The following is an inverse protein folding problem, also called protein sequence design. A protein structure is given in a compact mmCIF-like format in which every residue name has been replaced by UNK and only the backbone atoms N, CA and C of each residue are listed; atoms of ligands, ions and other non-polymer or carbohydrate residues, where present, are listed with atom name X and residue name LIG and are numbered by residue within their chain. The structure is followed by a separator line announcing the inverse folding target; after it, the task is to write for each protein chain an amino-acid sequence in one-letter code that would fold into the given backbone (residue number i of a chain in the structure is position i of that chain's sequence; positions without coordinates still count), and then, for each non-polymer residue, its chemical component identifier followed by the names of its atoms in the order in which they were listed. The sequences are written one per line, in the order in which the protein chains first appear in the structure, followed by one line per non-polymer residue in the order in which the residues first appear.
data_IF_854454189546
#
_entry.id   IF_854454189546
#
_cell.length_a   1.000
_cell.length_b   1.000
_cell.length_c   1.000
_cell.angle_alpha   90.00
_cell.angle_beta   90.00
_cell.angle_gamma   90.00
#
_symmetry.space_group_name_H-M   'P 1'
#
loop_
_entity.id
_entity.type
_entity.pdbx_description
1 polymer ?
#
# COMPACT_ATOMS: atom_id res chain seq x y z
N UNK A 1 18.51 0.82 -33.64
CA UNK A 1 16.82 0.97 -33.83
C UNK A 1 15.82 1.45 -33.33
N UNK A 2 15.52 2.66 -34.10
CA UNK A 2 14.73 3.78 -33.36
C UNK A 2 13.56 3.49 -33.19
N UNK A 3 12.61 2.34 -33.98
CA UNK A 3 11.37 1.55 -32.95
C UNK A 3 11.34 1.24 -31.71
N UNK A 4 12.74 0.82 -31.05
CA UNK A 4 12.76 0.06 -30.26
C UNK A 4 12.83 1.07 -28.41
N UNK A 5 13.38 1.88 -28.97
CA UNK A 5 13.15 3.16 -28.28
C UNK A 5 12.35 4.15 -27.92
N UNK A 6 11.43 3.94 -29.36
CA UNK A 6 9.99 4.77 -29.17
C UNK A 6 9.17 3.67 -28.34
N UNK A 7 9.12 2.44 -28.60
CA UNK A 7 8.60 1.52 -28.18
C UNK A 7 8.98 1.04 -26.15
N UNK A 8 9.76 1.80 -25.96
CA UNK A 8 10.03 1.67 -24.56
C UNK A 8 9.84 2.80 -23.97
N UNK A 9 9.97 4.18 -24.57
CA UNK A 9 9.07 5.40 -24.32
C UNK A 9 8.18 5.26 -23.40
N UNK A 10 7.29 4.70 -24.78
CA UNK A 10 5.76 4.77 -24.39
C UNK A 10 4.93 3.88 -23.52
N UNK A 11 5.75 2.09 -23.26
CA UNK A 11 5.47 1.32 -22.77
C UNK A 11 5.94 1.93 -20.94
N UNK A 12 6.86 2.51 -20.85
CA UNK A 12 6.95 3.88 -19.29
C UNK A 12 6.37 4.36 -19.40
N UNK A 13 5.51 5.44 -19.80
CA UNK A 13 4.73 6.00 -19.58
C UNK A 13 3.07 5.43 -19.29
N UNK A 14 2.73 4.23 -19.95
CA UNK A 14 1.75 3.57 -19.85
C UNK A 14 2.04 2.82 -17.80
N UNK A 15 3.21 1.98 -17.71
CA UNK A 15 3.64 1.17 -16.71
C UNK A 15 3.37 2.51 -15.43
N UNK A 16 3.72 3.88 -16.00
CA UNK A 16 3.26 4.79 -14.68
C UNK A 16 1.66 5.21 -14.49
N UNK A 17 0.89 4.71 -15.32
CA UNK A 17 -0.77 4.75 -14.86
C UNK A 17 -0.89 3.87 -13.93
N UNK A 18 -0.23 3.04 -13.84
CA UNK A 18 -0.51 1.97 -12.59
C UNK A 18 -0.34 2.68 -10.73
N UNK A 19 0.46 3.29 -10.97
CA UNK A 19 0.97 4.63 -9.97
C UNK A 19 -0.11 5.44 -9.58
N UNK A 20 -1.01 5.91 -10.91
CA UNK A 20 -2.00 6.98 -11.19
C UNK A 20 -2.99 6.42 -10.53
N UNK A 21 -3.24 5.38 -11.13
CA UNK A 21 -4.74 5.14 -10.95
C UNK A 21 -5.19 4.30 -9.52
N UNK A 22 -4.97 4.04 -8.64
CA UNK A 22 -5.44 4.29 -7.45
C UNK A 22 -6.15 5.10 -6.96
N UNK A 23 -5.25 6.82 -7.39
CA UNK A 23 -5.37 8.22 -7.08
C UNK A 23 -6.62 8.47 -7.70
N UNK A 24 -6.93 7.97 -9.33
CA UNK A 24 -8.09 8.12 -10.09
C UNK A 24 -9.12 7.16 -9.92
N UNK A 25 -8.57 5.98 -9.33
CA UNK A 25 -10.36 5.58 -8.77
C UNK A 25 -11.12 6.21 -7.29
N UNK A 26 -10.08 6.84 -6.62
CA UNK A 26 -10.24 7.91 -5.27
C UNK A 26 -10.79 9.05 -5.33
N UNK A 27 -10.68 9.61 -6.89
CA UNK A 27 -11.42 10.61 -7.36
C UNK A 27 -12.39 11.17 -7.77
N UNK A 28 -12.56 9.93 -8.89
CA UNK A 28 -13.92 9.75 -9.39
C UNK A 28 -15.24 9.94 -8.79
N UNK A 29 -15.47 9.44 -7.80
CA UNK A 29 -16.60 9.88 -6.98
C UNK A 29 -16.84 10.98 -6.62
N UNK A 30 -16.03 11.80 -6.56
CA UNK A 30 -16.03 13.26 -6.94
C UNK A 30 -17.55 13.81 -8.43
N UNK A 31 -17.26 13.49 -9.28
CA UNK A 31 -18.29 13.43 -10.31
C UNK A 31 -19.64 13.25 -10.05
N UNK A 32 -19.57 12.42 -9.05
CA UNK A 32 -21.09 11.72 -9.06
C UNK A 32 -21.91 10.93 -9.90
N UNK A 33 -20.70 10.07 -10.86
CA UNK A 33 -21.75 9.38 -12.22
C UNK A 33 -22.45 8.17 -11.30
N UNK A 34 -23.56 8.18 -12.26
CA UNK A 34 -24.12 6.45 -11.50
C UNK A 34 -24.57 5.13 -12.50
N UNK A 35 -23.92 5.72 -13.98
CA UNK A 35 -23.92 4.46 -14.95
C UNK A 35 -22.58 4.55 -14.97
N UNK A 36 -22.76 2.73 -14.92
CA UNK A 36 -21.23 1.98 -15.21
C UNK A 36 -20.21 2.87 -16.38
N UNK A 37 -20.60 3.12 -17.33
CA UNK A 37 -20.22 3.70 -18.53
C UNK A 37 -19.37 5.19 -18.26
N UNK A 38 -20.24 6.02 -17.20
CA UNK A 38 -20.05 7.44 -16.92
C UNK A 38 -18.90 7.36 -15.86
N UNK A 39 -18.82 6.08 -15.13
CA UNK A 39 -18.05 5.73 -13.63
C UNK A 39 -16.60 5.85 -14.41
N UNK A 40 -16.86 4.98 -15.63
CA UNK A 40 -15.62 4.43 -16.55
C UNK A 40 -15.28 5.16 -17.04
N UNK A 41 -15.50 6.37 -17.48
CA UNK A 41 -15.32 7.84 -18.44
C UNK A 41 -14.70 8.27 -17.48
N UNK A 42 -15.27 8.39 -16.37
CA UNK A 42 -15.34 9.60 -15.29
C UNK A 42 -13.47 9.29 -14.68
N UNK A 43 -12.84 7.77 -14.38
CA UNK A 43 -12.00 7.70 -14.15
C UNK A 43 -11.05 7.45 -15.44
N UNK A 44 -11.17 7.39 -16.89
CA UNK A 44 -10.19 7.35 -17.41
C UNK A 44 -9.94 9.01 -18.02
N UNK A 45 -10.98 9.60 -17.35
CA UNK A 45 -10.76 11.32 -17.77
C UNK A 45 -9.64 11.86 -16.57
N UNK A 46 -10.02 11.54 -15.55
CA UNK A 46 -9.10 11.51 -14.42
C UNK A 46 -7.79 11.46 -14.32
N UNK A 47 -7.49 9.65 -14.80
CA UNK A 47 -6.05 9.32 -14.91
C UNK A 47 -5.63 10.38 -16.14
N UNK A 48 -6.07 10.75 -16.89
CA UNK A 48 -5.73 11.42 -18.46
C UNK A 48 -5.42 12.97 -17.57
N UNK A 49 -6.24 13.51 -16.83
CA UNK A 49 -5.71 14.44 -16.16
C UNK A 49 -5.04 14.67 -15.37
N UNK A 50 -4.76 13.80 -14.29
CA UNK A 50 -3.59 13.29 -13.40
C UNK A 50 -2.40 13.28 -14.30
N UNK A 51 -2.69 12.46 -15.60
CA UNK A 51 -0.97 11.57 -16.03
C UNK A 51 -0.32 13.02 -16.83
N UNK A 52 -1.34 13.92 -17.29
CA UNK A 52 -1.13 15.19 -18.33
C UNK A 52 -0.25 16.18 -17.08
N UNK A 53 -0.85 16.70 -16.02
CA UNK A 53 -0.58 17.32 -15.26
C UNK A 53 0.57 17.07 -14.56
N UNK A 54 1.04 15.58 -14.43
CA UNK A 54 1.93 15.17 -13.80
C UNK A 54 3.45 15.24 -14.89
N UNK A 55 2.99 14.70 -16.11
CA UNK A 55 3.78 14.73 -17.60
C UNK A 55 4.47 16.59 -17.02
N UNK A 56 3.73 17.15 -17.24
CA UNK A 56 3.77 18.68 -17.13
C UNK A 56 4.69 19.13 -15.97
N UNK A 57 4.51 18.83 -14.89
CA UNK A 57 5.21 19.51 -13.76
C UNK A 57 6.63 18.73 -12.90
N UNK A 58 6.99 17.28 -13.86
CA UNK A 58 7.76 16.42 -13.45
C UNK A 58 8.56 15.71 -14.51
N UNK A 59 8.67 16.89 -15.91
CA UNK A 59 9.14 16.88 -16.96
C UNK A 59 10.34 16.23 -17.10
N UNK A 60 10.96 14.86 -17.55
CA UNK A 60 12.39 14.47 -17.65
C UNK A 60 12.79 13.41 -16.11
N UNK A 61 12.17 13.46 -14.87
CA UNK A 61 12.11 13.29 -13.68
C UNK A 61 10.54 12.01 -13.53
N UNK A 62 10.78 10.77 -13.99
CA UNK A 62 9.94 9.83 -13.38
C UNK A 62 10.12 9.42 -11.78
N UNK A 63 10.73 9.80 -11.06
CA UNK A 63 10.82 9.14 -9.70
C UNK A 63 10.00 10.89 -8.89
N UNK A 64 10.46 11.56 -9.25
CA UNK A 64 9.50 12.44 -9.11
C UNK A 64 7.60 12.76 -9.54
N UNK A 65 7.86 12.36 -10.35
CA UNK A 65 6.39 11.86 -10.69
C UNK A 65 5.99 11.08 -10.19
N UNK A 66 6.20 9.86 -9.80
CA UNK A 66 5.81 8.76 -9.30
C UNK A 66 5.39 8.66 -7.90
N UNK A 67 6.67 9.53 -6.85
CA UNK A 67 6.96 9.63 -5.87
C UNK A 67 5.61 10.65 -5.44
N UNK A 68 5.47 11.65 -6.47
CA UNK A 68 4.40 12.89 -6.37
C UNK A 68 2.66 12.48 -6.00
N UNK A 69 3.07 10.87 -7.09
CA UNK A 69 1.38 11.05 -6.97
C UNK A 69 1.21 9.80 -5.89
N UNK A 70 2.15 9.21 -5.55
CA UNK A 70 2.09 8.45 -4.45
C UNK A 70 1.72 8.94 -3.15
N UNK A 71 2.54 10.13 -3.08
CA UNK A 71 2.08 11.40 -2.00
C UNK A 71 0.95 11.46 -1.72
N UNK A 72 0.36 12.16 -3.48
CA UNK A 72 -0.58 12.47 -3.33
C UNK A 72 -2.26 11.68 -3.03
N UNK A 73 -1.81 10.36 -3.31
CA UNK A 73 -2.58 9.21 -3.06
C UNK A 73 -2.82 8.99 -1.36
N UNK A 74 -1.97 8.90 -0.57
CA UNK A 74 -1.54 8.99 0.70
C UNK A 74 -2.20 9.95 1.64
N UNK A 75 -1.76 11.52 0.76
CA UNK A 75 -2.60 12.19 1.28
C UNK A 75 -4.31 12.10 1.29
N UNK A 76 -4.96 12.45 0.11
CA UNK A 76 -6.31 12.30 -0.46
C UNK A 76 -6.95 10.84 0.74
N UNK A 77 -5.99 9.35 0.87
CA UNK A 77 -6.65 8.62 1.62
C UNK A 77 -6.82 9.55 3.28
N UNK A 78 -5.72 10.09 3.74
CA UNK A 78 -5.51 10.38 4.86
C UNK A 78 -6.79 11.50 5.69
N UNK A 79 -7.03 12.23 4.30
CA UNK A 79 -8.00 13.39 4.26
C UNK A 79 -9.04 12.39 4.55
N UNK A 80 -9.52 12.13 3.67
CA UNK A 80 -10.77 11.04 3.19
C UNK A 80 -11.36 10.72 4.33
N UNK A 81 -10.16 10.10 5.37
CA UNK A 81 -10.48 8.68 6.45
C UNK A 81 -10.73 10.14 7.41
N UNK A 82 -10.38 10.95 7.50
CA UNK A 82 -10.78 12.09 8.62
C UNK A 82 -11.91 12.71 8.40
N UNK A 83 -12.80 12.90 7.61
CA UNK A 83 -13.89 13.44 6.73
C UNK A 83 -14.70 12.25 6.78
N UNK A 84 -14.27 11.13 7.48
CA UNK A 84 -15.33 10.34 7.13
C UNK A 84 -15.58 8.90 5.60
N UNK A 85 -14.76 9.06 5.24
CA UNK A 85 -14.44 8.00 4.33
C UNK A 85 -14.92 8.14 3.08
N UNK A 86 -15.52 8.94 3.00
CA UNK A 86 -16.77 9.06 1.51
C UNK A 86 -16.27 8.88 0.00
N UNK A 87 -14.80 8.98 -0.46
CA UNK A 87 -14.29 8.72 -1.48
C UNK A 87 -14.01 7.24 -1.11
N UNK A 88 -14.06 6.93 0.34
CA UNK A 88 -13.39 5.18 0.36
C UNK A 88 -14.71 4.53 0.08
N UNK A 89 -15.98 5.05 0.37
CA UNK A 89 -16.70 4.01 0.02
C UNK A 89 -17.42 4.20 -1.30
N UNK A 90 -17.11 5.41 -1.79
CA UNK A 90 -17.80 5.47 -3.32
C UNK A 90 -16.78 4.95 -4.30
N UNK A 91 -15.52 4.23 -4.42
CA UNK A 91 -14.57 4.55 -4.74
C UNK A 91 -14.82 2.58 -5.38
N UNK A 92 -14.59 2.60 -6.61
CA UNK A 92 -15.08 0.95 -7.10
C UNK A 92 -14.12 0.06 -6.89
N UNK A 93 -12.91 0.17 -6.43
CA UNK A 93 -11.74 -0.80 -5.84
C UNK A 93 -11.84 -0.57 -5.30
N UNK A 94 -12.76 -0.06 -4.02
CA UNK A 94 -12.88 -0.10 -2.50
C UNK A 94 -14.04 -0.91 -2.07
N UNK A 95 -14.34 -1.28 -1.06
CA UNK A 95 -15.36 -2.61 -0.58
C UNK A 95 -16.37 -2.21 -1.06
N UNK A 96 -17.30 -3.51 -1.00
CA UNK A 96 -18.52 -3.72 -1.68
C UNK A 96 -19.69 -3.11 -0.56
N UNK A 97 -19.59 -2.14 -0.58
CA UNK A 97 -20.84 -1.30 0.32
C UNK A 97 -22.11 -1.86 -0.44
N UNK A 98 -21.85 -2.59 -2.22
CA UNK A 98 -22.78 -3.04 -2.48
C UNK A 98 -23.43 -4.64 -1.87
N UNK A 99 -22.58 -4.93 -1.19
CA UNK A 99 -22.59 -6.53 -0.42
C UNK A 99 -22.57 -5.85 1.32
N UNK A 100 -22.32 -5.20 1.46
CA UNK A 100 -22.83 -5.07 2.89
C UNK A 100 -21.90 -5.28 3.69
N UNK A 101 -20.38 -5.64 3.23
CA UNK A 101 -19.63 -6.37 4.45
C UNK A 101 -18.99 -5.40 5.06
N UNK A 102 -18.53 -3.83 4.73
CA UNK A 102 -18.23 -3.35 5.34
C UNK A 102 -18.73 -1.78 4.66
N UNK A 103 -19.38 -0.30 5.55
CA UNK A 103 -19.71 0.83 4.82
C UNK A 103 -18.96 2.15 5.77
N UNK A 104 -17.54 1.55 6.05
CA UNK A 104 -16.52 2.65 6.31
C UNK A 104 -14.93 2.37 6.33
N UNK A 105 -14.18 2.87 6.18
CA UNK A 105 -12.62 3.18 6.65
C UNK A 105 -12.26 2.36 5.21
N UNK A 106 -10.57 2.31 5.55
CA UNK A 106 -9.87 2.27 4.24
C UNK A 106 -9.91 0.73 3.62
N UNK A 107 -10.09 0.24 2.56
CA UNK A 107 -10.15 -0.79 1.50
C UNK A 107 -9.24 -1.94 2.15
N UNK A 108 -9.48 -3.18 1.87
CA UNK A 108 -8.48 -4.11 1.75
C UNK A 108 -7.74 -3.85 0.28
N UNK A 109 -7.76 -3.50 -0.37
CA UNK A 109 -7.40 -3.37 -1.71
C UNK A 109 -6.63 -2.18 -1.43
N UNK A 110 -7.33 -1.12 -1.08
CA UNK A 110 -6.03 0.14 -0.23
C UNK A 110 -5.15 -0.18 0.74
N UNK A 111 -5.59 -1.32 1.65
CA UNK A 111 -4.30 -1.26 2.37
C UNK A 111 -2.79 -1.54 1.93
N UNK A 112 -2.89 -1.87 0.77
CA UNK A 112 -1.14 -2.64 0.56
C UNK A 112 -1.10 -0.91 -0.41
N UNK A 113 -2.08 -0.33 -1.23
CA UNK A 113 -2.08 1.29 -1.66
C UNK A 113 -1.37 2.30 -0.89
N UNK A 114 -1.94 2.11 0.89
CA UNK A 114 -1.84 2.70 1.77
C UNK A 114 -0.12 2.56 2.67
N UNK A 115 0.20 1.35 2.40
CA UNK A 115 1.39 1.04 3.22
C UNK A 115 2.43 1.22 2.01
N UNK A 116 2.36 0.71 0.84
CA UNK A 116 3.61 1.26 0.02
C UNK A 116 3.67 2.80 -0.81
N UNK A 117 2.88 3.10 -0.76
CA UNK A 117 2.35 4.43 -1.84
C UNK A 117 2.70 5.47 -0.24
N UNK A 118 3.03 5.34 0.89
CA UNK A 118 3.45 6.20 2.04
C UNK A 118 4.74 5.78 2.14
N UNK A 119 5.62 4.55 2.40
CA UNK A 119 6.73 4.40 2.18
C UNK A 119 7.62 4.98 0.78
N UNK A 120 6.96 4.45 -0.32
CA UNK A 120 7.86 5.28 -1.52
C UNK A 120 7.59 7.02 -1.63
N UNK A 121 6.30 7.29 -1.50
CA UNK A 121 6.36 8.62 -1.17
C UNK A 121 7.41 9.26 -0.17
N UNK A 122 7.18 8.59 0.93
CA UNK A 122 8.53 9.45 2.18
C UNK A 122 10.06 9.13 1.75
N UNK A 123 9.93 7.85 1.19
CA UNK A 123 11.15 7.69 0.58
C UNK A 123 11.96 8.49 -0.71
N UNK A 124 10.86 8.75 -1.85
CA UNK A 124 11.14 9.84 -2.67
C UNK A 124 11.46 11.08 -1.67
N UNK A 125 10.64 11.80 -1.46
CA UNK A 125 10.89 12.97 -0.51
C UNK A 125 12.06 13.11 0.32
N UNK A 126 12.52 11.61 1.13
CA UNK A 126 13.71 12.04 1.81
C UNK A 126 14.66 11.88 0.72
N UNK A 127 14.96 11.31 -0.49
CA UNK A 127 16.01 10.73 -1.19
C UNK A 127 15.93 12.29 -1.83
N UNK A 128 15.07 13.12 -1.99
CA UNK A 128 15.44 14.68 -2.30
C UNK A 128 15.81 15.69 -1.83
N UNK A 129 15.62 15.35 -0.54
CA UNK A 129 15.58 16.35 0.78
C UNK A 129 14.58 17.28 1.17
N UNK A 130 13.41 16.90 0.54
CA UNK A 130 12.38 17.40 0.78
C UNK A 130 11.75 17.32 1.90
N UNK A 131 12.10 16.46 2.81
CA UNK A 131 11.81 16.45 3.99
C UNK A 131 13.03 15.69 5.25
N UNK A 132 12.98 16.08 6.15
CA UNK A 132 13.66 15.29 7.52
C UNK A 132 13.14 13.70 7.98
N UNK A 133 14.73 13.30 8.45
CA UNK A 133 13.94 12.17 9.15
C UNK A 133 13.19 11.74 9.80
N UNK A 134 12.95 12.98 10.81
CA UNK A 134 11.93 13.00 11.86
C UNK A 134 9.92 13.37 10.98
N UNK A 135 10.30 13.79 9.74
CA UNK A 135 8.93 14.52 9.71
C UNK A 135 8.54 12.97 9.08
N UNK A 136 9.32 11.97 8.38
CA UNK A 136 9.24 10.53 7.65
C UNK A 136 8.37 10.21 9.08
N UNK A 137 9.26 9.93 10.11
CA UNK A 137 8.40 9.49 11.26
C UNK A 137 7.24 10.08 11.90
N UNK A 138 7.06 11.30 11.90
CA UNK A 138 5.61 11.96 12.28
C UNK A 138 4.51 11.99 11.03
N UNK A 139 4.79 11.49 9.95
CA UNK A 139 3.91 10.83 8.75
C UNK A 139 3.43 9.59 8.57
N UNK A 140 4.51 8.98 9.30
CA UNK A 140 4.37 7.19 9.15
C UNK A 140 3.26 7.24 10.58
N UNK A 141 3.41 7.61 11.53
CA UNK A 141 2.49 7.93 12.97
C UNK A 141 1.21 8.48 12.53
N UNK A 142 0.77 9.31 11.86
CA UNK A 142 -0.49 10.24 11.41
C UNK A 142 -0.86 9.19 10.51
N UNK A 143 -0.18 8.12 9.26
CA UNK A 143 -1.29 7.56 8.52
C UNK A 143 -1.36 6.24 9.02
N UNK A 144 -0.31 5.94 10.07
CA UNK A 144 -0.87 4.59 10.93
C UNK A 144 -2.36 4.56 11.68
N UNK A 145 -2.06 5.84 12.58
CA UNK A 145 -3.28 6.36 13.57
C UNK A 145 -4.85 6.17 12.64
N UNK A 146 -4.83 6.86 11.44
CA UNK A 146 -5.56 7.13 10.54
C UNK A 146 -6.06 5.64 10.16
N UNK A 147 -5.18 4.74 10.09
CA UNK A 147 -6.10 3.26 9.62
C UNK A 147 -6.32 2.45 10.41
N UNK A 148 -6.05 2.93 12.21
CA UNK A 148 -6.03 1.79 13.27
C UNK A 148 -7.40 2.75 13.95
N UNK A 149 -7.50 3.78 13.62
CA UNK A 149 -8.13 4.72 14.79
C UNK A 149 -9.70 4.45 14.47
N UNK A 150 -10.82 3.56 15.33
CA UNK A 150 -11.94 2.91 15.18
C UNK A 150 -12.73 4.27 14.63
N UNK A 151 -13.21 5.85 15.06
CA UNK A 151 -13.71 6.08 13.95
C UNK A 151 -13.64 6.26 12.52
N UNK A 152 -12.26 6.04 12.08
CA UNK A 152 -11.93 6.10 10.92
C UNK A 152 -12.14 4.65 9.99
N UNK A 153 -12.45 3.91 10.74
CA UNK A 153 -13.00 2.28 9.46
C UNK A 153 -11.83 1.72 10.42
N UNK A 154 -10.90 1.64 11.11
CA UNK A 154 -10.14 1.05 11.64
C UNK A 154 -9.78 -0.53 11.18
N UNK A 155 -8.62 -1.20 10.05
CA UNK A 155 -8.10 -2.54 9.56
C UNK A 155 -6.97 -3.02 10.60
N UNK A 156 -7.10 -4.25 11.40
CA UNK A 156 -6.01 -4.18 12.13
C UNK A 156 -5.34 -4.82 11.61
N UNK A 157 -5.51 -5.88 10.12
CA UNK A 157 -4.43 -6.28 9.20
C UNK A 157 -3.89 -5.15 8.88
N UNK A 158 -4.19 -3.88 8.37
CA UNK A 158 -3.61 -2.84 7.93
C UNK A 158 -2.53 -2.59 8.59
N UNK A 159 -2.95 -1.65 10.24
CA UNK A 159 -2.36 -1.27 11.39
C UNK A 159 -0.99 -2.55 11.96
N UNK A 160 -1.22 -3.54 11.58
CA UNK A 160 -0.43 -4.44 11.87
C UNK A 160 1.03 -3.96 10.91
N UNK A 161 0.36 -4.09 9.82
CA UNK A 161 1.34 -4.29 8.35
C UNK A 161 2.03 -2.75 8.38
N UNK A 162 1.37 -1.89 8.30
CA UNK A 162 1.95 -0.37 8.63
C UNK A 162 2.78 -0.16 9.59
N UNK A 163 2.12 -0.67 10.66
CA UNK A 163 3.10 -0.70 11.95
C UNK A 163 4.21 -1.45 11.19
N UNK A 164 4.41 -2.69 11.45
CA UNK A 164 5.72 -3.43 10.69
C UNK A 164 6.21 -2.31 9.66
N UNK A 165 5.97 -2.03 8.60
CA UNK A 165 6.79 -1.78 7.36
C UNK A 165 7.38 -0.22 7.81
N UNK A 166 6.64 0.36 8.36
CA UNK A 166 7.23 2.13 8.84
C UNK A 166 8.08 1.74 9.74
N UNK A 167 7.97 0.88 11.12
CA UNK A 167 8.99 1.25 11.46
C UNK A 167 10.69 0.45 11.40
N UNK A 168 10.03 -0.89 9.99
CA UNK A 168 11.57 -1.40 9.60
C UNK A 168 11.72 0.08 8.78
N UNK A 169 10.74 0.71 7.85
CA UNK A 169 11.49 1.89 6.96
C UNK A 169 12.36 2.76 7.59
N UNK A 170 11.95 3.11 9.26
CA UNK A 170 12.28 4.10 9.76
C UNK A 170 13.85 3.70 10.33
N UNK A 171 13.79 2.56 10.67
CA UNK A 171 15.10 1.71 11.27
C UNK A 171 16.26 1.37 10.16
N UNK A 172 15.81 1.15 8.97
CA UNK A 172 16.55 1.39 7.70
C UNK A 172 16.86 2.77 7.20
N UNK A 173 16.36 3.93 6.90
CA UNK A 173 16.50 5.56 6.93
C UNK A 173 17.41 5.46 7.96
N UNK A 174 17.44 5.32 9.54
CA UNK A 174 18.79 5.52 10.39
C UNK A 174 19.68 4.45 10.63
N UNK A 175 19.85 3.80 9.26
CA UNK A 175 21.06 2.80 9.35
C UNK A 175 21.04 1.84 10.33
N UNK A 176 20.16 1.30 11.35
CA UNK A 176 19.57 0.11 12.39
C UNK A 176 19.96 -0.81 11.69
N UNK A 177 20.72 -1.55 11.99
CA UNK A 177 20.96 -2.66 11.54
C UNK A 177 20.06 -3.72 12.57
N UNK A 178 19.25 -4.23 11.81
CA UNK A 178 18.30 -5.50 12.43
C UNK A 178 19.21 -6.63 12.40
N UNK A 179 19.10 -7.05 14.19
CA UNK A 179 19.35 -8.16 14.81
C UNK A 179 18.01 -8.95 15.17
N UNK A 180 18.31 -10.30 15.59
CA UNK A 180 17.24 -11.15 15.69
C UNK A 180 16.16 -10.13 17.04
N UNK A 181 16.61 -9.55 17.64
CA UNK A 181 16.56 -8.56 19.07
C UNK A 181 15.39 -7.66 18.76
N UNK A 182 15.94 -6.94 17.43
CA UNK A 182 14.83 -5.95 16.84
C UNK A 182 13.96 -6.31 15.99
N UNK A 183 14.21 -7.83 15.26
CA UNK A 183 12.91 -8.55 14.75
C UNK A 183 12.25 -8.69 15.76
N UNK A 184 12.29 -9.56 17.05
CA UNK A 184 11.15 -9.65 17.98
C UNK A 184 10.48 -8.22 17.91
N UNK A 185 10.86 -7.53 18.61
CA UNK A 185 10.62 -6.00 18.93
C UNK A 185 9.68 -5.61 17.80
N UNK A 186 10.01 -5.30 16.81
CA UNK A 186 8.73 -5.09 15.23
C UNK A 186 7.85 -5.93 15.27
N UNK A 187 7.84 -7.09 15.65
CA UNK A 187 6.61 -8.09 16.00
C UNK A 187 6.17 -7.87 17.40
N UNK A 188 6.42 -7.56 18.35
CA UNK A 188 6.16 -7.39 19.51
C UNK A 188 5.21 -5.24 19.61
N UNK A 189 6.14 -5.01 18.97
CA UNK A 189 5.31 -3.70 18.73
C UNK A 189 4.05 -3.51 17.73
N UNK A 190 3.94 -4.37 16.69
CA UNK A 190 3.01 -4.44 16.01
C UNK A 190 1.42 -5.24 16.88
N UNK A 191 1.78 -6.08 18.24
CA UNK A 191 1.31 -6.61 19.15
C UNK A 191 0.76 -5.97 19.57
N UNK A 192 1.26 -4.66 20.00
CA UNK A 192 1.29 -3.36 20.94
C UNK A 192 -0.08 -2.60 20.36
N UNK A 193 0.49 -2.21 19.17
CA UNK A 193 -0.47 -1.17 18.68
C UNK A 193 -2.09 -2.08 18.42
N UNK A 194 -2.06 -3.46 18.29
CA UNK A 194 -3.16 -4.04 17.97
C UNK A 194 -4.11 -3.92 19.18
N UNK A 195 -3.43 -3.90 20.46
CA UNK A 195 -4.03 -4.42 22.03
C UNK A 195 -4.06 -2.62 22.46
N UNK A 196 -3.94 -2.03 22.28
CA UNK A 196 -4.11 -0.34 22.45
C UNK A 196 -5.14 -0.21 21.51
N UNK A 197 -5.38 -0.41 20.37
CA UNK A 197 -6.62 0.33 19.50
C UNK A 197 -7.71 -0.74 19.58
N UNK A 198 -7.66 -1.93 20.15
CA UNK A 198 -8.65 -2.61 20.55
C UNK A 198 -9.46 -2.25 21.85
N UNK A 199 -7.96 -2.14 22.83
CA UNK A 199 -8.94 -1.28 23.74
C UNK A 199 -9.22 -0.25 24.17
N UNK A 200 -8.75 1.16 22.83
CA UNK A 200 -9.80 2.11 22.67
C UNK A 200 -11.01 1.97 22.12
N UNK A 201 -10.89 1.07 21.41
CA UNK A 201 -12.40 0.54 20.59
C UNK A 201 -13.32 -0.15 22.08
N UNK A 202 -12.85 -0.84 22.56
CA UNK A 202 -13.73 -1.62 23.81
C UNK A 202 -14.14 -0.13 24.82
N UNK A 203 -13.18 0.48 25.27
CA UNK A 203 -13.33 1.72 25.84
C UNK A 203 -14.51 2.96 25.20
N UNK A 204 -14.45 3.04 23.75
CA UNK A 204 -15.57 3.86 22.95
C UNK A 204 -16.96 3.40 22.94
N UNK A 205 -17.02 1.98 23.31
CA UNK A 205 -18.00 1.47 23.50
C UNK A 205 -18.82 1.45 21.81
N UNK A 206 -17.78 1.25 21.01
CA UNK A 206 -18.74 0.68 19.98
C UNK A 206 -18.36 -0.93 19.63
N UNK A 207 -19.87 -1.30 18.60
CA UNK A 207 -19.77 -2.55 18.27
C UNK A 207 -18.58 -3.06 17.10
N UNK A 208 -17.57 -2.62 17.40
CA UNK A 208 -16.38 -3.40 16.65
C UNK A 208 -16.39 -4.74 16.59
N UNK A 209 -15.61 -5.09 15.11
CA UNK A 209 -15.52 -6.21 14.57
C UNK A 209 -14.59 -7.08 15.40
N UNK A 210 -13.65 -6.07 16.11
CA UNK A 210 -12.58 -6.45 17.31
C UNK A 210 -13.16 -7.09 18.51
N UNK A 211 -13.84 -6.00 19.22
CA UNK A 211 -14.58 -6.35 20.31
C UNK A 211 -15.76 -7.06 20.37
N UNK A 212 -16.46 -7.19 19.26
CA UNK A 212 -16.89 -8.76 19.28
C UNK A 212 -16.47 -10.05 18.90
N UNK A 213 -15.33 -9.91 18.05
CA UNK A 213 -14.53 -11.35 18.47
C UNK A 213 -14.06 -11.34 19.82
N UNK A 214 -13.62 -10.69 19.92
CA UNK A 214 -13.01 -10.80 21.65
C UNK A 214 -14.41 -11.34 22.84
N UNK A 215 -15.42 -10.75 22.90
CA UNK A 215 -16.22 -11.57 22.83
C UNK A 215 -16.78 -12.42 22.94
N UNK A 216 -16.54 -13.32 21.74
CA UNK A 216 -16.85 -14.69 20.88
C UNK A 216 -16.18 -15.59 21.14
N UNK A 217 -15.29 -15.04 21.41
CA UNK A 217 -13.83 -16.01 22.28
C UNK A 217 -13.69 -16.29 23.83
N UNK A 218 -14.23 -15.54 24.44
CA UNK A 218 -15.25 -15.90 26.24
C UNK A 218 -16.44 -16.36 26.03
N UNK A 219 -17.04 -16.25 25.28
CA UNK A 219 -18.40 -17.09 25.07
C UNK A 219 -18.33 -18.33 24.55
N UNK A 220 -17.40 -18.66 23.69
CA UNK A 220 -17.64 -19.93 22.43
C UNK A 220 -16.69 -20.47 22.65
N UNK A 221 -14.91 -20.29 23.82
CA UNK A 221 -14.19 -20.62 24.04
C UNK A 221 -12.88 -20.15 22.51
N UNK A 222 -11.53 -21.08 22.91
CA UNK A 222 -10.38 -20.87 22.08
C UNK A 222 -10.81 -21.31 20.62
N UNK A 223 -11.86 -22.14 20.49
CA UNK A 223 -11.98 -22.87 19.17
C UNK A 223 -12.18 -21.62 18.35
N UNK A 224 -13.06 -20.30 18.34
CA UNK A 224 -13.48 -19.51 17.36
C UNK A 224 -12.11 -18.89 16.41
N UNK A 225 -10.64 -19.14 17.57
CA UNK A 225 -9.76 -18.14 16.98
C UNK A 225 -9.23 -19.34 15.62
N UNK A 226 -9.11 -20.35 15.89
CA UNK A 226 -8.97 -21.51 14.61
C UNK A 226 -10.05 -21.22 13.46
N UNK A 227 -11.49 -21.32 13.56
CA UNK A 227 -12.35 -21.13 12.85
C UNK A 227 -12.21 -19.92 11.84
N UNK A 228 -11.72 -18.69 12.82
CA UNK A 228 -11.45 -17.76 12.02
C UNK A 228 -10.40 -16.99 11.01
N UNK A 229 -9.26 -17.83 11.54
CA UNK A 229 -7.84 -18.26 10.88
C UNK A 229 -8.30 -19.49 9.51
N UNK A 230 -8.97 -20.26 10.07
CA UNK A 230 -9.49 -21.46 8.90
C UNK A 230 -10.31 -20.44 7.90
N UNK A 231 -11.18 -19.59 8.42
CA UNK A 231 -11.79 -18.68 7.18
C UNK A 231 -10.85 -17.88 6.26
N UNK A 232 -10.24 -17.50 6.97
CA UNK A 232 -9.03 -16.14 6.36
C UNK A 232 -8.32 -16.89 5.04
N UNK A 233 -8.01 -18.49 5.53
CA UNK A 233 -7.43 -18.92 4.92
C UNK A 233 -7.93 -19.64 3.84
N UNK A 234 -9.11 -19.53 3.73
CA UNK A 234 -10.08 -20.14 2.64
C UNK A 234 -10.44 -18.75 2.06
N UNK A 235 -11.23 -17.73 2.55
CA UNK A 235 -10.72 -17.14 1.55
C UNK A 235 -9.56 -16.77 0.38
N UNK A 236 -8.05 -16.20 1.05
CA UNK A 236 -6.77 -16.27 0.39
C UNK A 236 -6.75 -17.26 -0.41
N UNK A 237 -7.22 -18.64 -0.35
CA UNK A 237 -7.30 -19.97 -0.93
C UNK A 237 -8.16 -19.72 -2.23
N UNK A 238 -9.32 -19.26 -2.13
CA UNK A 238 -10.02 -19.21 -3.23
C UNK A 238 -9.52 -17.45 -4.39
N UNK A 239 -9.17 -16.84 -3.39
CA UNK A 239 -8.65 -15.66 -4.42
C UNK A 239 -7.52 -16.10 -5.32
N UNK A 240 -6.57 -16.83 -4.50
CA UNK A 240 -5.39 -17.46 -4.87
C UNK A 240 -5.43 -18.19 -6.58
N UNK A 241 -6.94 -18.67 -6.53
CA UNK A 241 -7.46 -19.32 -7.92
C UNK A 241 -8.43 -18.66 -8.70
N UNK A 242 -8.68 -17.68 -8.31
CA UNK A 242 -10.22 -16.92 -9.02
C UNK A 242 -9.34 -15.69 -9.45
N UNK A 243 -9.03 -14.56 -8.69
CA UNK A 243 -8.12 -13.45 -8.74
C UNK A 243 -7.21 -12.73 -9.81
N UNK A 244 -7.24 -12.04 -10.51
CA UNK A 244 -6.02 -11.51 -11.68
C UNK A 244 -4.96 -11.04 -10.78
N UNK A 245 -5.81 -10.53 -9.55
CA UNK A 245 -4.60 -9.98 -8.09
C UNK A 245 -3.03 -10.83 -8.16
N UNK A 246 -3.52 -12.36 -8.09
CA UNK A 246 -3.19 -13.37 -7.79
C UNK A 246 -1.27 -13.12 -8.89
N UNK A 247 -2.04 -12.88 -10.26
CA UNK A 247 -0.73 -12.51 -11.02
C UNK A 247 0.25 -11.90 -11.08
N UNK A 248 -0.24 -10.26 -10.36
CA UNK A 248 0.40 -9.11 -9.69
C UNK A 248 1.52 -9.67 -8.91
N UNK A 249 0.78 -10.16 -8.06
CA UNK A 249 1.71 -11.01 -7.04
C UNK A 249 2.68 -11.78 -7.27
N UNK A 250 2.62 -12.87 -8.13
CA UNK A 250 3.75 -14.10 -8.47
C UNK A 250 4.48 -13.08 -8.98
N UNK A 251 3.71 -12.06 -10.07
CA UNK A 251 5.35 -11.48 -10.89
C UNK A 251 5.84 -10.48 -10.12
N UNK A 252 5.26 -10.24 -9.08
CA UNK A 252 5.46 -9.08 -8.15
C UNK A 252 6.93 -9.91 -7.27
N UNK A 253 6.77 -10.78 -6.61
CA UNK A 253 7.63 -11.74 -5.77
C UNK A 253 8.47 -12.67 -6.64
N UNK A 254 8.46 -12.54 -7.95
CA UNK A 254 9.31 -13.28 -8.99
C UNK A 254 10.20 -12.21 -9.46
N UNK A 255 9.91 -10.92 -9.59
CA UNK A 255 10.73 -9.84 -9.90
C UNK A 255 11.81 -9.50 -8.79
N UNK A 256 11.47 -9.38 -7.62
CA UNK A 256 11.90 -9.10 -6.71
C UNK A 256 12.69 -10.10 -5.80
N UNK A 257 12.37 -11.28 -5.84
CA UNK A 257 13.22 -12.58 -5.83
C UNK A 257 14.77 -12.95 -6.21
N UNK A 258 14.48 -12.54 -7.71
CA UNK A 258 15.50 -12.49 -9.17
C UNK A 258 16.47 -11.29 -8.45
N UNK A 259 16.13 -9.95 -8.09
CA UNK A 259 16.92 -9.13 -8.08
C UNK A 259 17.75 -8.99 -6.65
N UNK A 260 16.87 -9.97 -5.57
CA UNK A 260 17.48 -10.09 -4.25
C UNK A 260 18.55 -10.90 -4.23
N UNK A 261 18.27 -12.56 -4.85
CA UNK A 261 18.92 -13.57 -4.50
C UNK A 261 20.24 -13.56 -6.11
N UNK A 262 19.61 -12.52 -6.99
CA UNK A 262 20.79 -12.50 -8.47
C UNK A 262 20.98 -11.22 -8.68
N UNK A 263 21.19 -10.30 -8.01
CA UNK A 263 21.50 -9.00 -8.47
C UNK A 263 22.70 -8.78 -9.57
N UNK A 264 22.11 -8.25 -10.81
CA UNK A 264 23.38 -8.02 -11.93
C UNK A 264 23.55 -7.16 -11.52
N UNK A 265 25.33 -6.75 -11.99
CA UNK A 265 26.26 -5.56 -11.55
C UNK A 265 25.54 -4.39 -11.47
N UNK A 266 25.01 -4.52 -12.84
CA UNK A 266 24.05 -3.36 -13.36
C UNK A 266 22.76 -2.49 -12.01
N UNK A 267 22.31 -3.82 -11.76
CA UNK A 267 21.24 -3.30 -10.84
C UNK A 267 22.29 -3.12 -9.03
N UNK A 268 23.43 -3.30 -8.86
CA UNK A 268 23.84 -3.22 -8.10
C UNK A 268 24.27 -1.65 -7.93
N UNK A 269 24.46 -1.03 -8.62
CA UNK A 269 24.93 0.09 -9.34
C UNK A 269 23.43 1.09 -8.88
N UNK A 270 22.38 0.61 -9.25
CA UNK A 270 21.44 1.51 -9.42
C UNK A 270 21.06 1.53 -8.01
N UNK A 271 20.88 -0.06 -7.09
CA UNK A 271 20.80 -0.01 -5.84
C UNK A 271 21.52 1.19 -5.03
N UNK A 272 22.85 1.35 -5.23
CA UNK A 272 23.81 2.27 -5.05
C UNK A 272 23.37 3.78 -4.95
N UNK A 273 22.69 4.18 -5.62
CA UNK A 273 22.40 5.22 -6.53
C UNK A 273 21.03 5.84 -5.97
N UNK A 274 20.28 4.66 -5.41
CA UNK A 274 19.02 5.26 -4.81
C UNK A 274 18.91 4.74 -3.69
N UNK A 275 19.36 4.76 -2.59
CA UNK A 275 19.58 3.89 -1.06
C UNK A 275 18.50 4.19 -0.28
N UNK A 276 17.81 5.38 -0.98
CA UNK A 276 16.65 5.49 0.81
C UNK A 276 15.34 4.90 -0.44
N UNK A 277 15.57 4.88 -1.61
CA UNK A 277 13.98 3.83 -2.33
C UNK A 277 14.03 2.40 -1.78
N UNK A 278 15.26 1.85 -2.05
CA UNK A 278 15.69 0.66 -1.74
C UNK A 278 15.56 0.14 -0.83
N UNK A 279 15.79 1.02 0.77
CA UNK A 279 15.14 1.00 1.86
C UNK A 279 13.46 0.60 2.25
N UNK A 280 13.17 1.76 1.53
CA UNK A 280 11.69 1.43 0.98
C UNK A 280 11.09 0.73 0.49
N UNK A 281 11.80 -0.18 -0.44
CA UNK A 281 11.30 -1.23 -1.40
C UNK A 281 11.14 -3.01 -0.56
N UNK A 282 12.37 -2.92 0.44
CA UNK A 282 12.64 -3.62 1.59
C UNK A 282 11.23 -3.69 2.44
N UNK A 283 11.17 -2.29 2.66
CA UNK A 283 9.95 -2.20 3.94
C UNK A 283 8.62 -2.64 3.23
N UNK A 284 8.49 -2.10 2.57
CA UNK A 284 7.34 -2.29 1.58
C UNK A 284 6.98 -3.56 1.68
N UNK A 285 8.31 -4.20 0.65
CA UNK A 285 7.80 -5.58 0.36
C UNK A 285 7.54 -6.76 1.82
N UNK A 286 8.01 -6.13 3.06
CA UNK A 286 7.99 -7.21 4.63
C UNK A 286 6.70 -6.90 4.48
N UNK A 287 6.06 -5.32 4.53
CA UNK A 287 4.53 -4.83 4.74
C UNK A 287 3.34 -6.00 3.96
N UNK A 288 4.06 -6.23 2.13
CA UNK A 288 3.34 -7.17 1.56
C UNK A 288 3.50 -8.38 2.05
N UNK A 289 4.36 -8.90 2.66
CA UNK A 289 4.12 -10.07 3.25
C UNK A 289 3.33 -10.31 4.69
N UNK A 290 3.20 -9.30 5.49
CA UNK A 290 2.64 -9.48 6.82
C UNK A 290 1.30 -9.32 6.47
N UNK A 291 0.91 -8.27 5.56
CA UNK A 291 -0.34 -8.29 5.01
C UNK A 291 -0.94 -9.50 4.45
N UNK A 292 -0.37 -10.09 3.21
CA UNK A 292 -0.75 -11.44 3.09
C UNK A 292 -0.94 -12.79 4.07
N UNK A 293 -0.41 -12.37 5.21
CA UNK A 293 -0.78 -13.13 6.31
C UNK A 293 -1.84 -13.24 7.27
N UNK A 294 -1.97 -11.62 7.55
CA UNK A 294 -3.09 -11.14 8.58
C UNK A 294 -4.25 -10.97 7.73
N UNK A 295 -4.37 -10.25 6.69
CA UNK A 295 -5.62 -9.96 6.47
C UNK A 295 -6.68 -11.20 5.81
N UNK A 296 -7.90 -10.80 5.71
CA UNK A 296 -8.85 -11.49 4.94
C UNK A 296 -8.61 -11.50 3.47
N UNK A 297 -8.20 -10.57 2.90
CA UNK A 297 -7.97 -10.88 1.36
C UNK A 297 -6.50 -10.59 1.10
N UNK A 298 -5.36 -11.05 2.08
CA UNK A 298 -4.29 -10.77 1.85
C UNK A 298 -3.25 -10.64 0.54
N UNK A 299 -3.96 -11.74 -0.34
CA UNK A 299 -3.57 -11.72 -1.53
C UNK A 299 -3.74 -10.23 -2.83
N UNK A 300 -5.01 -9.63 -2.10
CA UNK A 300 -5.00 -8.57 -3.30
C UNK A 300 -4.39 -7.49 -2.65
N UNK A 301 -4.33 -7.36 -1.30
CA UNK A 301 -3.57 -6.02 -0.58
C UNK A 301 -2.25 -6.13 -1.07
N UNK A 302 -1.46 -7.56 -0.60
CA UNK A 302 0.08 -7.95 -0.93
C UNK A 302 0.25 -7.15 -2.62
N UNK A 303 -0.90 -7.96 -3.40
CA UNK A 303 -0.09 -7.28 -4.84
C UNK A 303 -0.76 -5.76 -5.07
N UNK A 304 -1.83 -5.07 -4.46
CA UNK A 304 -1.55 -3.57 -4.85
C UNK A 304 -0.48 -3.01 -4.12
N UNK A 305 0.11 -3.32 -2.98
CA UNK A 305 1.41 -2.73 -1.97
C UNK A 305 2.46 -3.29 -3.45
N UNK A 306 2.78 -4.25 -3.97
CA UNK A 306 3.75 -4.69 -4.86
C UNK A 306 4.11 -3.85 -5.51
N UNK A 307 2.80 -2.77 -6.85
CA UNK A 307 2.65 -2.46 -7.86
C UNK A 307 3.83 -1.44 -7.27
N UNK A 308 3.91 -0.53 -5.91
CA UNK A 308 4.64 0.29 -5.84
C UNK A 308 6.33 0.12 -5.60
N UNK A 309 6.14 -1.18 -5.50
CA UNK A 309 7.45 -1.59 -5.87
C UNK A 309 7.70 -1.78 -6.98
N UNK A 310 7.60 -2.71 -7.71
CA UNK A 310 7.73 -3.00 -9.27
C UNK A 310 7.85 -1.89 -10.10
N UNK A 311 6.68 -1.01 -10.37
CA UNK A 311 6.56 0.01 -11.22
C UNK A 311 8.08 0.71 -11.18
N UNK A 312 8.38 1.47 -9.97
CA UNK A 312 9.69 2.30 -9.90
C UNK A 312 10.78 1.47 -10.04
N UNK A 313 11.24 0.24 -9.49
CA UNK A 313 12.40 -0.76 -9.70
C UNK A 313 12.47 -1.13 -11.60
N UNK A 314 10.85 -1.08 -12.33
CA UNK A 314 11.21 -1.53 -13.65
C UNK A 314 11.82 -0.26 -14.18
N UNK A 315 11.04 1.23 -13.98
CA UNK A 315 11.37 2.42 -14.34
C UNK A 315 12.51 2.83 -14.44
N UNK A 316 13.05 2.44 -12.60
CA UNK A 316 14.54 2.80 -12.89
C UNK A 316 15.51 2.45 -13.83
N UNK A 317 15.29 1.01 -13.63
CA UNK A 317 16.21 -0.36 -14.30
C UNK A 317 16.21 0.55 -15.91
N UNK A 318 15.39 0.78 -16.57
CA UNK A 318 14.90 1.41 -18.38
C UNK A 318 15.61 2.60 -18.37
N UNK A 319 15.98 3.40 -17.15
CA UNK A 319 16.43 4.69 -17.32
C UNK A 319 18.15 4.55 -16.98
N UNK A 320 18.25 3.38 -16.10
CA UNK A 320 19.67 3.23 -16.25
C UNK A 320 20.53 2.26 -17.62
N UNK A 321 19.31 1.62 -18.05
CA UNK A 321 20.33 1.09 -18.92
C UNK A 321 20.42 1.47 -20.31
N UNK A 322 20.28 2.98 -20.37
CA UNK A 322 20.27 3.75 -21.57
C UNK A 322 21.60 4.47 -21.27
N UNK A 323 22.30 4.28 -20.10
CA UNK A 323 23.53 5.17 -19.81
C UNK A 323 24.63 4.22 -20.00
#
# INVERSE_FOLDING_TARGET
MPHKERVFKVLKEFIKLGIIMPLSFMLAPLMNFKTPISISLGIFATTLILYLLGRKLFKDNDIKHMGFFATLTILVIVIDSVFGTYLMQNNIMSYDAVIGARYYGVGNEYEGVTIASAVFGLAVLLHYKKVSKLLVVIFSLIILITSAYPSMGANVGGAISECVAYLLFIMLIYDIKIDFKKAVLLAVSAVVVVFAFAALDILSGSESHLGMFVQRIFLNGPGEILQTFGRKIQMNMQLAQTSVWVNILLVGIGVIAVLIFKPSRHFRKIMNNFPILFKGFIASMVGCIITLLVNDSGIVAASTASIYILIPLIIISIKYDNI
#
